data_IF_887721238637
#
_entry.id   IF_887721238637
#
_cell.length_a   1.000
_cell.length_b   1.000
_cell.length_c   1.000
_cell.angle_alpha   90.00
_cell.angle_beta   90.00
_cell.angle_gamma   90.00
#
_symmetry.space_group_name_H-M   'P 1'
#
loop_
_entity.id
_entity.type
_entity.pdbx_description
1 polymer ?
#
# COMPACT_ATOMS: atom_id res chain seq x y z
N UNK A 1 10.41 -0.05 -15.05
CA UNK A 1 9.61 0.87 -15.40
C UNK A 1 9.14 0.45 -16.40
N UNK A 2 9.96 -0.39 -17.23
CA UNK A 2 9.43 -1.15 -18.98
C UNK A 2 7.85 -1.86 -18.32
N UNK A 3 8.01 -3.27 -17.44
CA UNK A 3 6.77 -3.67 -16.78
C UNK A 3 5.55 -2.57 -16.26
N UNK A 4 5.68 -1.72 -15.63
CA UNK A 4 4.76 -0.28 -15.22
C UNK A 4 4.09 -0.09 -16.47
N UNK A 5 5.49 0.67 -17.14
CA UNK A 5 4.62 1.24 -18.28
C UNK A 5 3.53 0.32 -19.24
N UNK A 6 3.86 -1.14 -19.37
CA UNK A 6 3.86 -2.02 -20.47
C UNK A 6 2.38 -2.58 -19.85
N UNK A 7 2.08 -2.31 -18.26
CA UNK A 7 0.68 -2.98 -17.87
C UNK A 7 -0.30 -2.16 -18.83
N UNK A 8 -1.17 -3.42 -18.81
CA UNK A 8 -2.94 -3.63 -19.86
C UNK A 8 -3.87 -3.18 -18.01
N UNK A 9 -3.68 -3.29 -17.32
CA UNK A 9 -4.20 -3.59 -15.85
C UNK A 9 -4.83 -2.40 -15.24
N UNK A 10 -5.98 -2.26 -14.88
CA UNK A 10 -6.36 -0.72 -14.40
C UNK A 10 -5.72 0.02 -13.17
N UNK A 11 -5.03 -1.49 -12.32
CA UNK A 11 -4.91 -1.08 -10.98
C UNK A 11 -3.06 -1.63 -11.24
N UNK A 12 -1.88 -1.13 -11.33
CA UNK A 12 -0.82 -1.22 -10.90
C UNK A 12 -0.15 -1.28 -9.31
N UNK A 13 0.29 -2.14 -8.67
CA UNK A 13 0.64 -2.21 -7.11
C UNK A 13 2.08 -2.66 -7.57
N UNK A 14 3.10 -2.03 -7.02
CA UNK A 14 3.99 -1.67 -6.86
C UNK A 14 4.84 -2.51 -5.64
N UNK A 15 5.07 -3.44 -4.77
CA UNK A 15 5.45 -4.02 -3.27
C UNK A 15 7.27 -3.59 -3.62
N UNK A 16 7.71 -3.35 -2.93
CA UNK A 16 9.41 -3.41 -2.88
C UNK A 16 9.83 -2.82 -1.47
N UNK A 17 11.50 -3.51 -1.62
CA UNK A 17 12.06 -3.01 -0.57
C UNK A 17 12.22 -1.05 -0.88
N UNK A 18 13.12 -0.76 0.16
CA UNK A 18 13.48 0.78 -0.27
C UNK A 18 14.85 0.94 -1.57
N UNK A 19 14.89 2.46 -1.67
CA UNK A 19 15.23 2.50 -3.34
C UNK A 19 15.15 1.59 -4.45
N UNK A 20 14.13 0.69 -4.11
CA UNK A 20 14.00 0.03 -5.12
C UNK A 20 13.45 0.55 -6.91
N UNK A 21 13.36 2.15 -6.90
CA UNK A 21 12.99 2.89 -7.34
C UNK A 21 11.37 2.84 -8.06
N UNK A 22 10.37 1.74 -7.43
CA UNK A 22 8.90 2.07 -7.38
C UNK A 22 8.97 3.22 -7.46
N UNK A 23 8.94 4.53 -6.82
CA UNK A 23 7.69 5.56 -7.39
C UNK A 23 8.97 6.16 -8.17
N UNK A 24 9.79 6.06 -8.40
CA UNK A 24 10.67 6.72 -9.95
C UNK A 24 9.89 6.45 -10.94
N UNK A 25 9.67 4.76 -11.31
CA UNK A 25 9.04 4.35 -12.19
C UNK A 25 7.80 4.92 -12.76
N UNK A 26 7.06 5.25 -11.72
CA UNK A 26 5.30 5.22 -11.76
C UNK A 26 5.60 6.95 -12.14
N UNK A 27 6.73 7.97 -11.34
CA UNK A 27 6.75 9.63 -12.22
C UNK A 27 7.21 9.58 -13.25
N UNK A 28 7.85 8.82 -13.77
CA UNK A 28 8.20 8.67 -14.98
C UNK A 28 7.53 8.07 -16.24
N UNK A 29 6.83 7.06 -15.86
CA UNK A 29 5.79 7.03 -16.86
C UNK A 29 4.24 8.15 -16.73
N UNK A 30 3.95 8.66 -15.96
CA UNK A 30 3.16 9.62 -15.77
C UNK A 30 3.65 10.65 -17.10
N UNK A 31 4.92 10.78 -16.56
CA UNK A 31 5.37 12.54 -16.95
C UNK A 31 5.71 12.34 -18.59
N UNK A 32 5.99 10.82 -18.74
CA UNK A 32 6.51 10.47 -20.25
C UNK A 32 4.65 10.40 -20.89
N UNK A 33 4.00 10.05 -20.54
CA UNK A 33 2.32 10.45 -21.13
C UNK A 33 1.89 11.34 -21.08
N UNK A 34 2.22 12.53 -20.12
CA UNK A 34 1.82 14.06 -20.20
C UNK A 34 2.77 14.36 -21.50
N UNK A 35 4.35 14.02 -22.05
CA UNK A 35 4.29 14.55 -22.95
C UNK A 35 3.92 14.07 -24.53
N UNK A 36 3.94 12.27 -24.16
CA UNK A 36 3.36 11.72 -25.53
C UNK A 36 2.05 12.27 -25.93
N UNK A 37 1.33 12.49 -24.78
CA UNK A 37 -0.28 12.98 -24.85
C UNK A 37 -0.45 14.33 -24.70
N UNK A 38 -0.12 15.36 -25.56
CA UNK A 38 0.21 16.71 -25.13
C UNK A 38 -1.14 17.36 -24.92
N UNK A 39 -1.66 17.94 -24.47
CA UNK A 39 -2.95 18.82 -24.56
C UNK A 39 -4.26 18.10 -24.59
N UNK A 40 -4.37 16.86 -23.76
CA UNK A 40 -5.15 15.74 -23.99
C UNK A 40 -6.07 16.52 -22.28
N UNK A 41 -5.73 17.13 -21.94
CA UNK A 41 -6.24 18.05 -20.57
C UNK A 41 -6.41 17.02 -19.23
N UNK A 42 -5.56 15.53 -19.29
CA UNK A 42 -5.83 14.74 -17.93
C UNK A 42 -5.30 15.03 -16.98
N UNK A 43 -6.38 14.65 -16.04
CA UNK A 43 -6.09 15.27 -14.61
C UNK A 43 -5.22 13.66 -14.05
N UNK A 44 -3.88 14.43 -13.76
CA UNK A 44 -2.93 13.11 -12.80
C UNK A 44 -3.32 13.26 -11.10
N UNK A 45 -3.35 12.99 -10.56
CA UNK A 45 -3.49 13.46 -8.73
C UNK A 45 -2.83 12.23 -8.12
N UNK A 46 -1.77 12.51 -7.29
CA UNK A 46 -1.02 11.46 -6.89
C UNK A 46 -0.93 12.62 -5.10
N UNK A 47 -1.29 11.12 -4.66
CA UNK A 47 -1.69 10.91 -3.38
C UNK A 47 -0.86 10.72 -2.44
N UNK A 48 -0.71 10.80 -1.09
CA UNK A 48 -0.13 10.50 0.16
C UNK A 48 -0.68 10.89 0.97
N UNK A 49 -0.50 10.12 2.46
CA UNK A 49 -0.95 10.48 3.71
C UNK A 49 -1.18 11.68 4.08
N UNK A 50 0.01 12.45 4.08
CA UNK A 50 0.05 14.02 4.50
C UNK A 50 0.60 14.34 3.55
N UNK A 51 0.14 15.68 3.60
CA UNK A 51 0.87 17.16 3.23
C UNK A 51 2.56 17.22 3.64
N UNK A 52 2.36 17.46 4.40
CA UNK A 52 4.24 17.15 4.51
C UNK A 52 5.11 15.87 4.02
N UNK A 53 4.50 14.80 4.20
CA UNK A 53 4.95 13.72 4.02
C UNK A 53 5.29 13.66 2.38
N UNK A 54 3.81 14.49 1.56
CA UNK A 54 3.91 14.44 0.05
C UNK A 54 4.95 15.27 -0.54
N UNK A 55 5.44 17.00 0.46
CA UNK A 55 6.16 17.66 -0.03
C UNK A 55 7.43 17.18 -0.16
N UNK A 56 7.55 16.26 0.97
CA UNK A 56 9.27 15.66 1.30
C UNK A 56 9.63 14.97 0.24
N UNK A 57 8.75 14.24 -0.18
CA UNK A 57 9.18 12.66 -1.24
C UNK A 57 8.60 13.02 -2.43
N UNK A 58 7.20 12.14 -2.99
CA UNK A 58 7.26 12.23 -4.21
C UNK A 58 6.67 13.21 -5.15
N UNK A 59 6.28 14.44 -4.08
CA UNK A 59 6.27 15.85 -4.83
C UNK A 59 7.77 16.63 -5.75
N UNK A 60 8.53 16.37 -4.25
CA UNK A 60 10.01 17.14 -4.87
C UNK A 60 10.50 16.33 -6.04
N UNK A 61 10.66 14.83 -5.75
CA UNK A 61 10.83 13.69 -6.92
C UNK A 61 9.92 14.16 -8.04
N UNK A 62 9.02 14.40 -8.35
CA UNK A 62 8.16 14.50 -9.71
C UNK A 62 8.97 16.18 -9.70
N UNK A 63 8.97 17.19 -9.34
CA UNK A 63 9.79 18.66 -9.49
C UNK A 63 11.11 18.35 -10.04
N UNK A 64 12.09 17.40 -9.37
CA UNK A 64 13.35 16.92 -9.66
C UNK A 64 13.52 16.53 -11.11
N UNK A 65 12.51 15.32 -11.74
CA UNK A 65 12.37 14.95 -12.84
C UNK A 65 12.25 15.88 -14.02
N UNK A 66 11.52 16.95 -13.83
CA UNK A 66 10.82 17.70 -14.95
C UNK A 66 11.80 19.06 -14.93
N UNK A 67 12.39 18.83 -14.00
CA UNK A 67 13.60 20.33 -14.00
C UNK A 67 14.94 19.15 -14.44
N UNK A 68 14.98 18.52 -14.42
CA UNK A 68 16.46 17.60 -15.01
C UNK A 68 16.37 17.21 -16.19
N UNK A 69 14.64 17.52 -16.98
CA UNK A 69 14.21 17.41 -18.41
C UNK A 69 14.07 18.32 -18.70
N UNK A 70 14.06 19.38 -18.11
CA UNK A 70 14.14 20.95 -18.98
C UNK A 70 12.90 21.34 -18.81
N UNK A 71 11.44 20.72 -18.59
CA UNK A 71 10.60 20.40 -18.69
C UNK A 71 10.05 21.72 -17.76
N UNK A 72 10.83 21.82 -16.52
CA UNK A 72 9.74 22.91 -15.68
C UNK A 72 9.73 24.59 -16.36
N UNK A 73 8.24 25.44 -16.07
CA UNK A 73 8.74 26.42 -16.24
C UNK A 73 7.85 27.14 -14.79
N UNK A 74 8.00 27.87 -14.33
CA UNK A 74 7.29 28.48 -13.44
C UNK A 74 5.87 29.06 -13.56
N UNK A 75 5.61 29.18 -14.91
CA UNK A 75 4.39 29.91 -15.09
C UNK A 75 3.31 28.71 -14.72
N UNK A 76 3.55 27.72 -14.95
CA UNK A 76 2.71 26.36 -15.16
C UNK A 76 2.44 26.04 -13.39
N UNK A 77 3.40 26.40 -12.14
CA UNK A 77 3.47 25.76 -11.33
C UNK A 77 2.59 27.03 -10.06
N UNK A 78 1.09 26.11 -9.76
CA UNK A 78 0.15 27.14 -9.16
C UNK A 78 0.67 26.56 -7.70
N UNK A 79 1.85 27.40 -6.53
CA UNK A 79 2.00 26.63 -5.43
C UNK A 79 1.19 26.77 -4.37
N UNK A 80 0.01 27.56 -4.40
CA UNK A 80 -1.27 27.77 -3.57
C UNK A 80 -2.28 25.99 -3.85
N UNK A 81 -2.56 26.11 -5.19
CA UNK A 81 -3.45 24.70 -4.90
C UNK A 81 -2.39 23.27 -5.20
N UNK A 82 -1.29 23.62 -5.29
CA UNK A 82 -0.08 22.61 -5.00
C UNK A 82 -0.15 21.58 -6.57
N UNK A 83 -0.44 22.51 -7.41
CA UNK A 83 -0.55 21.81 -9.22
C UNK A 83 0.37 22.52 -10.24
N UNK A 84 0.64 21.69 -11.06
CA UNK A 84 1.78 21.72 -12.16
C UNK A 84 0.46 21.66 -13.74
N UNK A 85 0.80 22.11 -14.56
CA UNK A 85 0.73 21.72 -15.79
C UNK A 85 1.70 21.25 -16.44
N UNK A 86 1.46 20.33 -16.89
CA UNK A 86 2.94 19.59 -17.37
C UNK A 86 2.52 19.01 -19.05
N UNK A 87 2.76 19.69 -19.97
CA UNK A 87 2.12 19.73 -21.48
C UNK A 87 0.90 19.50 -21.50
N UNK A 88 -0.43 20.76 -21.18
CA UNK A 88 -1.54 20.82 -21.29
C UNK A 88 -2.37 19.51 -20.14
N UNK A 89 -1.73 18.77 -19.26
CA UNK A 89 -2.33 17.90 -18.81
C UNK A 89 -1.84 18.73 -17.23
N UNK A 90 -3.29 18.16 -16.53
CA UNK A 90 -3.08 18.88 -14.90
C UNK A 90 -2.65 17.57 -13.64
N UNK A 91 -1.34 18.32 -13.35
CA UNK A 91 -0.63 17.49 -12.47
C UNK A 91 -0.92 17.87 -10.72
N UNK A 92 -1.71 16.87 -10.20
CA UNK A 92 -1.98 17.69 -8.79
C UNK A 92 -1.29 17.04 -7.56
N UNK A 93 -1.46 17.38 -6.63
CA UNK A 93 -1.15 16.80 -5.06
C UNK A 93 -1.81 17.02 -3.97
N UNK A 94 -2.30 16.05 -4.33
CA UNK A 94 -3.34 16.06 -2.53
C UNK A 94 -3.06 15.55 -1.55
N UNK A 95 -3.19 15.05 0.12
CA UNK A 95 -2.82 14.60 0.92
C UNK A 95 -4.58 14.19 1.06
N UNK A 96 -4.18 12.94 1.95
CA UNK A 96 -5.75 11.83 2.35
C UNK A 96 -5.81 12.35 3.93
N UNK A 97 -5.37 13.28 4.20
CA UNK A 97 -6.31 14.24 5.81
C UNK A 97 -7.38 15.26 5.31
N UNK A 98 -7.22 15.53 3.64
CA UNK A 98 -8.02 16.13 3.15
C UNK A 98 -9.21 15.53 1.88
N UNK A 99 -10.41 14.56 2.61
CA UNK A 99 -10.92 13.56 1.79
C UNK A 99 -12.02 14.86 1.03
N UNK A 100 -12.60 16.19 1.14
CA UNK A 100 -13.19 16.42 0.57
C UNK A 100 -12.23 16.77 -0.86
N UNK A 101 -11.81 17.08 -1.38
CA UNK A 101 -10.41 17.38 -2.31
C UNK A 101 -10.99 16.72 -3.32
N UNK A 102 -11.00 15.24 -3.16
CA UNK A 102 -11.08 14.25 -3.77
C UNK A 102 -12.83 13.51 -4.11
N UNK A 103 -13.43 13.61 -2.89
CA UNK A 103 -14.77 13.43 -3.59
C UNK A 103 -15.80 14.32 -4.84
N UNK A 104 -15.31 15.43 -5.11
CA UNK A 104 -15.59 16.21 -5.96
C UNK A 104 -15.61 15.95 -7.26
N UNK A 105 -13.90 15.64 -7.69
CA UNK A 105 -13.20 15.39 -8.75
C UNK A 105 -13.65 14.44 -9.49
N UNK A 106 -13.15 14.22 -10.94
CA UNK A 106 -12.43 12.79 -11.63
C UNK A 106 -11.30 12.80 -11.61
N UNK A 107 -10.48 11.97 -11.57
CA UNK A 107 -9.38 11.35 -12.09
C UNK A 107 -9.21 10.92 -13.40
N UNK A 108 -7.96 11.09 -14.18
CA UNK A 108 -8.15 10.11 -15.00
C UNK A 108 -6.68 9.04 -14.88
N UNK A 109 -5.90 9.77 -13.95
CA UNK A 109 -5.01 8.98 -13.58
C UNK A 109 -4.28 9.04 -11.81
N UNK A 110 -4.36 8.10 -11.23
CA UNK A 110 -3.74 8.41 -9.89
C UNK A 110 -2.92 7.35 -9.66
N UNK A 111 -1.59 7.83 -8.62
CA UNK A 111 -0.63 7.50 -8.01
C UNK A 111 -0.65 7.33 -6.24
N UNK A 112 -1.18 6.63 -5.73
CA UNK A 112 -1.25 6.29 -4.18
C UNK A 112 0.21 5.79 -3.72
N UNK A 113 1.11 7.11 -2.97
CA UNK A 113 2.30 6.56 -3.06
C UNK A 113 2.39 6.22 -1.36
N UNK A 114 3.15 5.33 -1.06
CA UNK A 114 3.17 4.88 0.40
C UNK A 114 1.95 4.17 1.02
N UNK A 115 1.17 3.80 0.17
CA UNK A 115 -0.47 3.11 -0.03
C UNK A 115 -0.60 2.85 1.47
N UNK A 116 0.50 2.04 1.94
CA UNK A 116 -0.10 1.26 2.70
C UNK A 116 -0.26 2.43 4.56
N UNK A 117 0.65 3.64 4.52
CA UNK A 117 -0.04 4.58 5.32
C UNK A 117 -1.37 5.39 5.26
N UNK A 118 -2.27 4.61 4.06
CA UNK A 118 -3.32 4.99 3.53
C UNK A 118 -4.73 3.87 3.83
N UNK A 119 -5.87 4.79 5.04
CA UNK A 119 -7.23 4.00 4.92
C UNK A 119 -7.77 3.30 3.54
N UNK A 120 -8.39 2.22 3.90
CA UNK A 120 -9.10 1.48 2.74
C UNK A 120 -10.71 2.01 1.95
N UNK A 121 -10.60 3.23 2.99
CA UNK A 121 -11.81 3.95 2.52
C UNK A 121 -11.64 5.34 1.78
N UNK A 122 -9.96 5.68 1.55
CA UNK A 122 -9.16 6.50 0.55
C UNK A 122 -9.39 6.09 -0.73
N UNK A 123 -9.20 4.93 -0.97
CA UNK A 123 -8.93 3.57 -2.19
C UNK A 123 -10.05 3.58 -2.73
N UNK A 124 -11.03 3.17 -1.57
CA UNK A 124 -12.97 2.72 -2.63
C UNK A 124 -12.98 4.39 -2.73
N UNK A 125 -12.76 5.22 -2.35
CA UNK A 125 -13.25 6.31 -2.94
C UNK A 125 -12.72 6.96 -4.16
N UNK A 126 -11.67 7.10 -3.96
CA UNK A 126 -10.63 7.04 -5.38
C UNK A 126 -10.62 6.07 -6.75
N UNK A 127 -10.78 4.72 -5.78
CA UNK A 127 -11.11 4.39 -7.24
C UNK A 127 -12.49 4.26 -8.07
N UNK A 128 -13.44 4.50 -7.75
CA UNK A 128 -14.63 4.71 -8.15
C UNK A 128 -14.83 6.19 -8.87
N UNK A 129 -13.65 7.19 -8.58
CA UNK A 129 -13.59 8.35 -9.54
C UNK A 129 -12.53 8.36 -10.52
N UNK A 130 -11.70 6.94 -10.50
CA UNK A 130 -10.84 7.01 -11.46
C UNK A 130 -11.07 6.55 -12.78
N UNK A 131 -10.39 7.00 -13.90
CA UNK A 131 -11.01 6.71 -15.39
C UNK A 131 -10.26 5.71 -16.00
N UNK A 132 -9.22 5.70 -15.83
CA UNK A 132 -8.19 5.16 -16.54
C UNK A 132 -7.51 3.96 -15.57
N UNK A 133 -6.45 4.66 -14.92
CA UNK A 133 -5.42 3.72 -14.20
C UNK A 133 -4.59 4.16 -12.84
N UNK A 134 -4.77 3.73 -12.08
CA UNK A 134 -4.15 3.75 -10.39
C UNK A 134 -2.80 3.00 -10.49
N UNK A 135 -1.77 3.82 -10.12
CA UNK A 135 -0.74 3.30 -9.62
C UNK A 135 -0.77 3.30 -8.20
N UNK A 136 -0.20 2.33 -7.51
CA UNK A 136 0.12 2.07 -6.11
C UNK A 136 1.63 1.51 -6.03
N UNK A 137 2.08 2.32 -4.97
CA UNK A 137 3.62 1.86 -3.80
C UNK A 137 3.43 1.67 -3.02
N UNK A 138 4.07 0.95 -2.24
CA UNK A 138 4.65 0.58 -1.05
C UNK A 138 5.67 -0.24 -0.52
N UNK A 139 6.24 -0.14 0.94
CA UNK A 139 6.73 -0.88 1.37
C UNK A 139 5.99 -1.91 2.19
N UNK A 140 6.20 -3.23 1.96
CA UNK A 140 5.60 -4.41 3.05
C UNK A 140 6.19 -4.65 4.40
N UNK A 141 5.84 -3.51 5.00
CA UNK A 141 6.09 -3.00 6.59
C UNK A 141 5.06 -3.59 7.18
N UNK A 142 4.13 -3.51 7.04
CA UNK A 142 2.79 -4.80 7.63
C UNK A 142 2.82 -6.16 7.27
N UNK A 143 2.50 -6.99 7.95
CA UNK A 143 2.27 -8.74 7.57
C UNK A 143 0.88 -8.47 7.15
N UNK A 144 -0.11 -7.76 7.68
CA UNK A 144 -1.63 -7.74 7.71
C UNK A 144 -2.05 -6.46 7.32
N UNK A 145 -2.31 -6.30 6.10
CA UNK A 145 -2.78 -4.99 5.45
C UNK A 145 -4.15 -4.90 4.29
N UNK A 146 -5.21 -4.06 4.10
CA UNK A 146 -6.16 -4.74 3.51
C UNK A 146 -5.52 -4.75 1.97
N UNK A 147 -4.20 -4.37 1.22
CA UNK A 147 -4.06 -4.55 -0.57
C UNK A 147 -4.03 -5.80 -0.42
N UNK A 148 -3.05 -7.05 0.72
CA UNK A 148 -3.29 -7.80 0.34
C UNK A 148 -4.67 -8.86 0.05
N UNK A 149 -5.43 -8.33 0.35
CA UNK A 149 -6.76 -8.59 0.33
C UNK A 149 -8.00 -8.61 -0.16
N UNK A 150 -7.71 -7.03 -0.73
CA UNK A 150 -8.73 -6.26 -1.54
C UNK A 150 -8.12 -5.93 -2.78
N UNK A 151 -7.16 -5.69 -3.03
CA UNK A 151 -6.77 -4.91 -3.92
C UNK A 151 -5.88 -6.27 -5.03
N UNK A 152 -4.68 -6.72 -4.56
CA UNK A 152 -3.52 -6.74 -5.11
C UNK A 152 -4.27 -8.21 -5.39
N UNK A 153 -5.07 -9.40 -5.14
CA UNK A 153 -5.78 -10.70 -6.26
C UNK A 153 -6.98 -9.71 -6.99
N UNK A 154 -7.21 -8.83 -7.01
CA UNK A 154 -8.07 -8.53 -8.57
C UNK A 154 -8.17 -8.89 -9.59
N UNK A 155 -8.87 -8.81 -10.39
CA UNK A 155 -8.39 -9.80 -12.12
C UNK A 155 -7.48 -8.21 -12.60
N UNK A 156 -8.24 -6.98 -12.52
CA UNK A 156 -7.53 -6.01 -12.78
C UNK A 156 -6.61 -5.19 -12.38
N UNK A 157 -6.01 -6.09 -11.43
CA UNK A 157 -4.49 -5.76 -11.44
C UNK A 157 -3.38 -6.07 -11.27
N UNK A 158 -1.99 -5.82 -11.92
CA UNK A 158 -0.98 -5.93 -12.16
C UNK A 158 -0.14 -6.15 -10.65
N UNK A 159 0.39 -6.89 -10.08
CA UNK A 159 1.48 -6.95 -9.14
C UNK A 159 2.97 -7.30 -9.83
N UNK A 160 3.64 -6.15 -9.12
CA UNK A 160 4.92 -6.19 -9.43
C UNK A 160 5.77 -6.12 -8.23
N UNK A 161 6.89 -6.85 -7.68
CA UNK A 161 7.95 -6.98 -6.45
C UNK A 161 8.93 -6.53 -6.99
N UNK A 162 9.65 -5.88 -6.56
CA UNK A 162 11.12 -5.05 -6.81
C UNK A 162 12.00 -5.03 -5.51
N UNK A 163 13.33 -5.15 -5.75
CA UNK A 163 14.49 -4.72 -4.29
C UNK A 163 15.16 -3.79 -5.36
N UNK A 164 15.87 -3.45 -4.38
CA UNK A 164 17.26 -2.42 -4.48
C UNK A 164 18.25 -2.99 -5.61
N UNK A 165 17.98 -4.18 -5.67
CA UNK A 165 19.22 -4.69 -6.88
C UNK A 165 18.41 -4.65 -8.36
N UNK A 166 17.16 -4.12 -8.64
CA UNK A 166 16.31 -3.80 -9.56
C UNK A 166 16.89 -2.67 -10.49
N UNK A 167 17.49 -1.43 -9.08
CA UNK A 167 17.96 -0.24 -9.37
C UNK A 167 19.51 0.31 -9.67
N UNK A 168 19.55 0.17 -11.01
CA UNK A 168 21.42 0.70 -11.45
C UNK A 168 21.79 1.70 -11.13
N UNK A 169 20.91 2.99 -10.51
CA UNK A 169 21.42 3.64 -10.42
C UNK A 169 21.42 3.97 -8.75
N UNK A 170 21.97 3.11 -7.92
CA UNK A 170 22.38 2.79 -6.60
C UNK A 170 23.74 2.98 -6.29
N UNK A 171 24.19 3.46 -5.12
CA UNK A 171 25.64 3.82 -4.92
C UNK A 171 26.14 3.05 -4.05
N UNK A 172 27.63 2.29 -4.03
CA UNK A 172 27.65 1.14 -3.25
C UNK A 172 27.63 0.77 -1.63
N UNK A 173 27.85 2.38 -1.38
CA UNK A 173 27.81 2.54 0.05
C UNK A 173 26.07 1.95 0.79
N UNK A 174 25.19 3.04 -0.49
CA UNK A 174 23.54 2.72 0.29
C UNK A 174 23.40 1.03 -0.14
N UNK A 175 23.89 -0.06 -1.32
CA UNK A 175 23.78 -1.36 -1.56
C UNK A 175 24.58 -1.73 0.16
N UNK A 176 25.59 -1.48 0.17
CA UNK A 176 26.17 -2.11 1.60
C UNK A 176 25.52 -1.77 2.74
N UNK A 177 24.47 -0.54 3.18
CA UNK A 177 23.80 -0.40 4.10
C UNK A 177 22.75 -1.39 4.29
N UNK A 178 22.26 -1.42 3.04
CA UNK A 178 20.91 -2.63 2.93
C UNK A 178 20.83 -3.83 2.86
N UNK A 179 22.81 -4.33 2.82
CA UNK A 179 22.87 -5.55 3.08
C UNK A 179 23.26 -5.85 4.30
N UNK A 180 23.77 -5.48 5.29
CA UNK A 180 24.04 -4.79 6.95
C UNK A 180 22.90 -5.59 7.42
N UNK A 181 21.59 -5.24 7.00
CA UNK A 181 20.48 -5.49 7.38
C UNK A 181 20.37 -7.22 7.99
N UNK A 182 20.85 -7.76 6.81
CA UNK A 182 21.06 -9.45 6.22
C UNK A 182 21.27 -10.15 8.32
N UNK A 183 22.38 -9.45 8.85
CA UNK A 183 23.26 -9.63 9.98
C UNK A 183 22.65 -8.91 11.13
N UNK A 184 22.06 -7.92 11.28
CA UNK A 184 21.43 -7.21 11.95
C UNK A 184 20.47 -6.90 12.44
N UNK A 185 19.22 -6.97 11.63
CA UNK A 185 17.57 -7.32 11.53
C UNK A 185 17.11 -7.51 10.41
N UNK A 186 16.90 -9.45 10.90
CA UNK A 186 15.94 -10.17 10.04
C UNK A 186 15.26 -9.82 8.94
N UNK A 187 13.81 -8.73 9.87
CA UNK A 187 12.91 -8.31 9.33
C UNK A 187 12.96 -7.15 8.92
N UNK A 188 13.52 -6.20 9.06
CA UNK A 188 14.26 -5.20 8.20
C UNK A 188 15.00 -5.52 7.03
N UNK A 189 14.95 -6.10 7.21
CA UNK A 189 15.88 -7.19 5.95
C UNK A 189 14.87 -7.69 4.75
N UNK A 190 13.95 -8.47 5.29
CA UNK A 190 12.79 -8.82 4.35
C UNK A 190 12.12 -7.47 4.22
N UNK A 191 11.74 -6.89 4.73
CA UNK A 191 10.57 -5.29 4.31
C UNK A 191 11.83 -4.74 3.01
N UNK A 192 13.11 -4.23 3.83
CA UNK A 192 13.78 -3.04 3.08
C UNK A 192 14.75 -3.67 1.85
N UNK A 193 15.14 -4.86 1.86
CA UNK A 193 16.20 -5.71 1.34
C UNK A 193 15.36 -6.38 0.22
N UNK A 194 14.62 -7.39 0.77
CA UNK A 194 13.83 -8.24 -0.45
C UNK A 194 12.26 -7.93 -0.64
N UNK A 195 11.43 -6.85 -0.08
CA UNK A 195 10.78 -6.59 -0.53
C UNK A 195 9.56 -7.39 0.17
N UNK A 196 9.51 -7.93 0.60
CA UNK A 196 8.72 -9.19 1.61
C UNK A 196 8.31 -8.73 2.81
N UNK A 197 6.94 -9.30 2.99
CA UNK A 197 5.83 -8.54 3.98
C UNK A 197 6.76 -9.31 5.67
N UNK A 198 6.89 -8.12 5.99
CA UNK A 198 7.44 -7.93 7.56
C UNK A 198 6.75 -9.16 8.24
N UNK A 199 7.17 -9.40 9.21
CA UNK A 199 6.91 -10.34 10.22
C UNK A 199 6.56 -9.10 11.63
N UNK A 200 5.06 -9.53 12.29
CA UNK A 200 5.26 -8.88 13.24
C UNK A 200 5.88 -9.30 14.58
N UNK A 201 7.02 -8.78 15.42
CA UNK A 201 7.30 -9.03 16.14
C UNK A 201 6.29 -8.96 17.65
N UNK A 202 4.76 -8.92 17.38
CA UNK A 202 4.32 -8.81 18.72
C UNK A 202 3.32 -9.95 18.44
N UNK A 203 3.64 -10.95 17.63
CA UNK A 203 3.20 -12.54 17.42
C UNK A 203 4.24 -13.33 18.76
N UNK A 204 3.91 -13.34 19.97
CA UNK A 204 4.06 -13.54 21.22
C UNK A 204 3.80 -15.40 20.78
N UNK A 205 2.87 -15.76 19.63
CA UNK A 205 3.25 -17.65 19.37
C UNK A 205 3.24 -17.55 18.24
N UNK A 206 3.58 -18.69 17.80
CA UNK A 206 4.07 -19.36 16.55
C UNK A 206 2.61 -20.13 16.21
N UNK A 207 1.69 -19.55 15.28
CA UNK A 207 0.24 -19.87 15.21
C UNK A 207 0.38 -20.88 14.22
N UNK A 208 -0.09 -22.14 13.73
CA UNK A 208 -0.42 -23.12 12.91
C UNK A 208 -1.47 -23.38 12.73
N UNK A 209 -2.19 -23.15 11.41
CA UNK A 209 -3.83 -23.42 10.83
C UNK A 209 -3.92 -25.11 11.05
N UNK A 210 -4.73 -25.38 11.09
CA UNK A 210 -5.17 -26.84 11.12
C UNK A 210 -6.69 -27.14 10.37
N UNK A 211 -6.76 -27.92 9.74
CA UNK A 211 -8.15 -28.36 9.03
C UNK A 211 -9.09 -28.88 10.53
N UNK A 212 -8.87 -29.51 11.30
CA UNK A 212 -9.36 -30.12 12.06
C UNK A 212 -8.69 -30.51 13.30
N UNK A 213 -9.38 -30.47 14.85
CA UNK A 213 -8.69 -30.51 15.92
C UNK A 213 -8.19 -32.06 16.22
N UNK A 214 -7.32 -32.65 16.55
CA UNK A 214 -6.71 -33.61 17.03
C UNK A 214 -7.26 -34.19 17.81
N UNK A 215 -7.58 -35.35 17.57
CA UNK A 215 -8.62 -36.40 17.98
C UNK A 215 -8.40 -36.32 19.87
N UNK A 216 -7.33 -36.16 20.33
CA UNK A 216 -7.23 -36.23 22.12
C UNK A 216 -6.95 -34.91 22.40
N UNK A 217 -7.09 -33.96 21.68
CA UNK A 217 -6.85 -32.78 22.61
C UNK A 217 -8.05 -32.48 23.92
N UNK A 218 -7.48 -32.41 25.29
CA UNK A 218 -8.06 -32.21 25.91
C UNK A 218 -9.19 -30.43 25.97
N UNK A 219 -10.17 -30.69 25.83
CA UNK A 219 -10.92 -29.06 26.42
C UNK A 219 -11.01 -28.40 27.49
N UNK A 220 -10.22 -27.56 27.69
CA UNK A 220 -9.76 -26.69 29.23
C UNK A 220 -10.24 -25.80 29.35
N UNK A 221 -11.20 -24.23 28.01
CA UNK A 221 -11.78 -23.28 28.12
C UNK A 221 -12.68 -22.93 27.41
N UNK A 222 -13.22 -21.98 27.42
CA UNK A 222 -14.44 -21.28 26.28
C UNK A 222 -13.82 -19.85 26.79
N UNK A 223 -13.23 -18.68 25.50
CA UNK A 223 -12.98 -17.64 25.80
C UNK A 223 -14.57 -16.51 25.13
N UNK A 224 -14.91 -15.71 25.42
CA UNK A 224 -15.97 -15.10 25.00
C UNK A 224 -15.71 -13.40 25.21
N UNK A 225 -15.54 -12.76 24.07
CA UNK A 225 -15.74 -11.51 23.69
C UNK A 225 -16.23 -10.93 23.49
N UNK A 226 -17.56 -9.81 24.00
CA UNK A 226 -18.75 -9.21 23.46
C UNK A 226 -18.63 -8.26 22.91
N UNK A 227 -18.72 -8.44 21.44
CA UNK A 227 -18.73 -7.17 20.90
C UNK A 227 -19.84 -6.60 20.01
N UNK A 228 -20.11 -5.20 20.24
CA UNK A 228 -21.35 -4.81 20.35
C UNK A 228 -21.58 -3.62 18.64
N UNK A 229 -22.73 -3.82 17.84
CA UNK A 229 -22.41 -3.16 16.99
C UNK A 229 -21.48 -2.90 15.45
N UNK A 230 -19.96 -2.27 16.21
CA UNK A 230 -19.41 -2.72 15.04
C UNK A 230 -17.95 -3.38 15.13
N UNK A 231 -17.86 -3.89 16.70
CA UNK A 231 -17.03 -4.75 16.96
C UNK A 231 -17.99 -6.16 17.31
N UNK A 232 -17.30 -7.24 16.26
CA UNK A 232 -17.98 -8.40 16.54
C UNK A 232 -17.85 -9.00 18.09
N UNK A 233 -19.11 -10.02 18.38
CA UNK A 233 -18.84 -11.23 19.34
C UNK A 233 -17.68 -12.15 18.96
N UNK A 234 -16.87 -12.57 19.79
CA UNK A 234 -16.08 -14.03 19.20
C UNK A 234 -16.16 -14.38 20.45
N UNK A 235 -16.32 -15.53 20.41
CA UNK A 235 -16.58 -16.85 21.21
C UNK A 235 -15.13 -18.15 20.53
N UNK A 236 -14.30 -18.67 21.59
CA UNK A 236 -13.66 -19.41 20.84
C UNK A 236 -13.60 -20.93 21.92
N UNK A 237 -13.19 -21.80 21.60
CA UNK A 237 -12.77 -23.04 22.36
C UNK A 237 -11.36 -23.07 22.34
N UNK A 238 -10.63 -23.45 23.42
CA UNK A 238 -9.50 -23.58 23.89
C UNK A 238 -9.28 -25.37 23.87
N UNK A 239 -8.22 -25.49 23.65
CA UNK A 239 -8.31 -27.51 24.08
C UNK A 239 -6.49 -27.63 24.09
N UNK A 240 -5.74 -27.83 24.57
CA UNK A 240 -4.56 -28.71 24.84
C UNK A 240 -4.24 -30.39 24.64
N UNK A 241 -3.00 -30.28 24.29
CA UNK A 241 -2.62 -31.82 23.86
C UNK A 241 -0.99 -31.52 23.97
N UNK A 242 -0.79 -31.82 25.36
CA UNK A 242 0.64 -31.67 25.57
C UNK A 242 0.90 -30.29 26.14
N UNK A 243 2.11 -29.50 25.68
CA UNK A 243 2.40 -28.52 25.91
C UNK A 243 1.87 -27.30 24.72
N UNK A 244 0.99 -28.20 23.54
CA UNK A 244 0.38 -27.30 22.54
C UNK A 244 -1.17 -26.80 22.75
N UNK A 245 -1.41 -25.37 22.70
CA UNK A 245 -3.06 -24.99 22.81
C UNK A 245 -3.33 -25.03 21.89
N UNK A 246 -4.61 -25.84 21.10
CA UNK A 246 -5.88 -25.70 19.84
C UNK A 246 -6.71 -24.55 20.50
N UNK A 247 -6.75 -23.44 19.66
CA UNK A 247 -7.78 -22.91 18.89
C UNK A 247 -8.67 -22.95 18.47
N UNK A 248 -9.97 -22.68 18.34
CA UNK A 248 -11.04 -23.22 17.43
C UNK A 248 -12.07 -21.62 17.77
N UNK A 249 -12.14 -21.29 16.16
CA UNK A 249 -13.13 -20.27 16.46
C UNK A 249 -14.96 -20.72 15.94
N UNK A 250 -15.71 -20.64 17.08
CA UNK A 250 -16.50 -20.94 17.05
C UNK A 250 -17.51 -19.83 16.72
N UNK A 251 -17.72 -18.74 17.03
CA UNK A 251 -18.47 -17.96 16.80
C UNK A 251 -17.50 -16.89 16.32
N UNK A 252 -17.90 -15.75 15.46
CA UNK A 252 -17.37 -14.57 15.34
C UNK A 252 -18.03 -13.69 14.17
N UNK A 253 -18.94 -12.91 14.81
CA UNK A 253 -20.08 -12.19 14.25
C UNK A 253 -20.49 -11.08 14.59
N UNK A 254 -20.51 -9.68 14.27
CA UNK A 254 -21.30 -8.47 14.46
C UNK A 254 -22.80 -8.99 15.17
N UNK A 255 -23.75 -7.54 15.89
CA UNK A 255 -24.76 -7.57 16.09
C UNK A 255 -25.04 -8.90 16.91
N UNK A 256 -24.43 -9.49 17.80
CA UNK A 256 -25.11 -10.32 18.07
C UNK A 256 -25.76 -9.90 19.94
N UNK A 257 -26.96 -10.33 20.33
CA UNK A 257 -27.25 -9.56 21.65
C UNK A 257 -26.66 -10.73 22.60
N UNK A 258 -26.90 -10.73 24.02
CA UNK A 258 -27.01 -11.40 24.69
C UNK A 258 -27.46 -12.81 24.92
N UNK A 259 -28.97 -12.96 24.27
CA UNK A 259 -29.63 -13.67 24.45
C UNK A 259 -29.52 -14.85 22.80
N UNK A 260 -28.65 -14.43 22.10
CA UNK A 260 -28.00 -14.84 20.96
C UNK A 260 -26.69 -15.83 21.38
N UNK A 261 -26.03 -15.50 22.30
CA UNK A 261 -25.04 -15.73 23.12
C UNK A 261 -24.94 -16.63 24.04
N UNK A 262 -26.30 -16.89 24.86
CA UNK A 262 -26.82 -18.23 25.74
C UNK A 262 -27.73 -19.19 25.21
#
# INVERSE_FOLDING_TARGET
YYDVKGSKARIVCLQGGSRSGKTYSVLHCLCEWCYTYQNSHFTITIIRRSFPSLRASVMRDFFNIIQEAGWYQEKFHNKTENTYNLFGNLVQFISADQPDKFRGAKHHFVFLNECTELAKEVFVQISMRTLYKIFIDFNPSEEYHWLYDTVIPRDDCDFFKSTYLDNPFLNKEVIAEIERLKDTDENYWRIYGLGERGISKETIFQTHVYDELPENADHIAYGLDFGFAADPAALVRVSQRGDELYIEELIYSGGLTNQDLG
#
